data_IF_236740571636
#
_entry.id   IF_236740571636
#
_cell.length_a   1.000
_cell.length_b   1.000
_cell.length_c   1.000
_cell.angle_alpha   90.00
_cell.angle_beta   90.00
_cell.angle_gamma   90.00
#
_symmetry.space_group_name_H-M   'P 1'
#
loop_
_entity.id
_entity.type
_entity.pdbx_description
1 polymer ?
#
# COMPACT_ATOMS: atom_id res chain seq x y z
N UNK A 1 -46.38 -5.03 -12.57
CA UNK A 1 -45.71 -4.07 -11.94
C UNK A 1 -44.69 -4.48 -11.13
N UNK A 2 -44.85 -5.28 -10.41
CA UNK A 2 -44.30 -6.42 -9.24
C UNK A 2 -43.16 -6.77 -10.14
N UNK A 3 -42.85 -7.22 -11.33
CA UNK A 3 -42.29 -7.65 -12.03
C UNK A 3 -40.86 -6.89 -12.72
N UNK A 4 -41.30 -5.68 -12.95
CA UNK A 4 -40.86 -3.96 -13.35
C UNK A 4 -39.69 -4.08 -12.16
N UNK A 5 -40.12 -3.51 -11.02
CA UNK A 5 -40.00 -3.25 -9.80
C UNK A 5 -38.55 -3.96 -9.58
N UNK A 6 -38.40 -5.52 -9.44
CA UNK A 6 -37.55 -6.47 -9.57
C UNK A 6 -36.47 -6.53 -10.09
N UNK A 7 -36.68 -5.87 -11.65
CA UNK A 7 -35.60 -5.83 -12.86
C UNK A 7 -35.02 -4.59 -12.47
N UNK A 8 -35.59 -3.59 -12.01
CA UNK A 8 -34.79 -2.08 -11.41
C UNK A 8 -34.27 -2.57 -10.79
N UNK A 9 -34.52 -3.30 -9.40
CA UNK A 9 -33.53 -3.38 -7.86
C UNK A 9 -32.58 -4.24 -8.70
N UNK A 10 -32.93 -5.47 -9.46
CA UNK A 10 -31.44 -5.98 -9.98
C UNK A 10 -30.43 -5.08 -10.91
N UNK A 11 -31.16 -4.55 -11.60
CA UNK A 11 -30.34 -3.41 -12.24
C UNK A 11 -29.65 -2.61 -11.72
N UNK A 12 -29.91 -1.60 -10.49
CA UNK A 12 -29.49 -1.10 -9.35
C UNK A 12 -28.40 -1.92 -8.56
N UNK A 13 -28.28 -2.91 -8.51
CA UNK A 13 -27.21 -3.97 -7.89
C UNK A 13 -25.88 -4.38 -8.48
N UNK A 14 -26.60 -4.39 -10.13
CA UNK A 14 -25.62 -4.57 -11.15
C UNK A 14 -24.52 -3.52 -11.71
N UNK A 15 -24.14 -2.38 -10.41
CA UNK A 15 -23.55 -1.31 -10.54
C UNK A 15 -21.82 -1.26 -10.48
N UNK A 16 -21.09 -1.71 -11.81
CA UNK A 16 -19.90 -2.18 -11.04
C UNK A 16 -18.90 -1.46 -10.25
N UNK A 17 -18.78 -2.43 -9.20
CA UNK A 17 -17.66 -1.72 -7.93
C UNK A 17 -16.49 -1.50 -8.66
N UNK A 18 -16.11 -0.05 -8.69
CA UNK A 18 -15.01 0.46 -9.23
C UNK A 18 -13.33 0.29 -8.01
N UNK A 19 -12.58 -0.24 -8.43
CA UNK A 19 -11.18 -0.93 -7.82
C UNK A 19 -11.05 0.89 -7.16
N UNK A 20 -10.81 0.75 -5.84
CA UNK A 20 -10.40 2.04 -5.50
C UNK A 20 -9.14 2.18 -4.72
N UNK A 21 -8.55 0.98 -4.56
CA UNK A 21 -6.93 0.84 -3.62
C UNK A 21 -6.66 -0.03 -3.96
N UNK A 22 -5.48 -0.47 -3.78
CA UNK A 22 -4.62 -1.75 -3.84
C UNK A 22 -3.73 -2.15 -2.47
N UNK A 23 -4.16 -3.44 -1.61
CA UNK A 23 -4.08 -3.35 -0.51
C UNK A 23 -2.84 -4.21 -1.11
N UNK A 24 -1.31 -4.26 -0.53
CA UNK A 24 -0.49 -4.94 -0.38
C UNK A 24 -0.08 -5.52 0.99
N UNK A 25 -0.25 -6.91 1.49
CA UNK A 25 -0.48 -7.34 2.45
C UNK A 25 0.86 -7.56 2.69
N UNK A 26 2.04 -7.74 4.10
CA UNK A 26 2.90 -8.37 4.52
C UNK A 26 3.17 -9.16 5.33
N UNK A 27 1.57 -9.89 5.37
CA UNK A 27 1.65 -11.22 6.03
C UNK A 27 2.29 -12.51 5.47
N UNK A 28 2.41 -13.49 5.65
CA UNK A 28 2.79 -14.77 4.89
C UNK A 28 2.32 -15.02 3.69
N UNK A 29 1.24 -14.23 3.27
CA UNK A 29 0.96 -14.28 2.04
C UNK A 29 1.66 -13.36 0.73
N UNK A 30 2.65 -12.81 1.21
CA UNK A 30 3.44 -12.08 0.59
C UNK A 30 4.74 -12.42 -0.10
N UNK A 31 4.62 -12.92 -1.18
CA UNK A 31 6.06 -13.52 -1.60
C UNK A 31 7.23 -13.08 -1.90
N UNK A 32 7.52 -11.79 -1.97
CA UNK A 32 8.77 -10.32 -1.66
C UNK A 32 8.36 -9.31 -1.03
N UNK A 33 8.65 -9.27 0.81
CA UNK A 33 8.35 -8.27 1.58
C UNK A 33 9.27 -7.11 0.83
N UNK A 34 10.81 -7.39 0.89
CA UNK A 34 11.42 -6.26 0.65
C UNK A 34 10.93 -5.54 -1.50
N UNK A 35 10.76 -6.53 -1.86
CA UNK A 35 10.18 -5.69 -3.30
C UNK A 35 9.07 -5.29 -3.27
N UNK A 36 7.82 -5.17 -1.79
CA UNK A 36 6.71 -5.00 -1.51
C UNK A 36 6.90 -3.20 -0.77
N UNK A 37 8.26 -3.12 0.46
CA UNK A 37 8.55 -1.94 0.57
C UNK A 37 9.48 -1.17 -0.91
N UNK A 38 9.64 -1.69 -1.92
CA UNK A 38 10.17 -1.72 -2.83
C UNK A 38 9.08 -0.34 -3.55
N UNK A 39 7.68 -1.03 -3.91
CA UNK A 39 6.64 -0.46 -4.44
C UNK A 39 6.19 0.49 -3.31
N UNK A 40 6.02 0.55 -2.35
CA UNK A 40 5.41 1.39 -1.81
C UNK A 40 6.36 2.83 -1.73
N UNK A 41 7.77 2.87 -1.56
CA UNK A 41 8.56 3.66 -1.90
C UNK A 41 8.58 4.29 -3.49
N UNK A 42 8.64 3.41 -4.61
CA UNK A 42 8.44 3.98 -5.96
C UNK A 42 7.11 4.84 -6.27
N UNK A 43 6.02 4.42 -5.45
CA UNK A 43 4.97 5.08 -5.04
C UNK A 43 4.84 6.50 -4.45
N UNK A 44 5.73 6.41 -3.33
CA UNK A 44 5.97 7.69 -2.94
C UNK A 44 6.64 8.86 -3.47
N UNK A 45 7.94 8.42 -4.40
CA UNK A 45 8.89 8.81 -4.91
C UNK A 45 7.56 9.91 -6.29
N UNK A 46 6.28 9.46 -6.59
CA UNK A 46 5.67 9.69 -7.21
C UNK A 46 4.83 10.77 -6.87
N UNK A 47 5.16 11.17 -5.33
CA UNK A 47 4.13 12.54 -4.60
C UNK A 47 2.25 11.72 -4.51
N UNK A 48 2.40 10.23 -4.48
CA UNK A 48 1.30 9.30 -4.52
C UNK A 48 1.00 9.39 -2.71
N UNK A 49 0.29 9.90 -2.13
CA UNK A 49 0.28 9.67 -0.50
C UNK A 49 -0.35 8.26 -0.51
N UNK A 50 0.35 7.65 1.12
CA UNK A 50 -0.07 5.89 0.56
C UNK A 50 -0.64 5.87 2.45
N UNK A 51 -1.27 5.01 2.54
CA UNK A 51 -1.47 4.54 4.31
C UNK A 51 -0.76 2.91 4.66
N UNK A 52 -0.25 2.95 5.59
CA UNK A 52 0.49 1.72 5.94
C UNK A 52 -0.03 1.50 7.65
N UNK A 53 -1.02 0.69 7.13
CA UNK A 53 -1.76 -0.59 8.30
C UNK A 53 -0.92 -1.31 9.11
N UNK A 54 -0.27 -0.19 10.24
CA UNK A 54 0.73 -0.67 11.66
C UNK A 54 -0.57 -1.99 11.92
N UNK A 55 0.29 -3.35 12.11
CA UNK A 55 -0.25 -4.44 12.47
C UNK A 55 -1.25 -4.90 11.88
N UNK A 56 -2.14 -4.34 10.98
CA UNK A 56 -2.93 -4.84 10.02
C UNK A 56 -1.89 -5.87 8.67
N UNK A 57 -2.51 -7.02 8.95
CA UNK A 57 -1.62 -8.08 8.06
C UNK A 57 0.07 -8.11 7.57
N UNK A 58 0.44 -8.13 9.13
CA UNK A 58 1.67 -7.86 8.62
C UNK A 58 2.56 -6.49 8.48
N UNK A 59 1.48 -5.35 8.68
CA UNK A 59 1.88 -4.12 8.52
C UNK A 59 1.71 -3.37 6.96
N UNK A 60 0.48 -3.66 6.53
CA UNK A 60 0.02 -3.83 5.15
C UNK A 60 -0.08 -2.33 4.22
N UNK A 61 -0.05 -2.08 3.52
CA UNK A 61 -0.04 -0.66 2.76
C UNK A 61 -0.76 -0.94 1.91
N UNK A 62 -1.75 0.68 1.70
CA UNK A 62 -3.06 0.72 1.38
C UNK A 62 -2.28 1.67 0.43
N UNK A 63 -2.73 1.59 -0.89
CA UNK A 63 -2.27 2.57 -2.04
C UNK A 63 -3.51 3.02 -3.02
N UNK A 64 -3.68 4.23 -3.10
CA UNK A 64 -5.09 4.49 -3.99
C UNK A 64 -4.95 3.83 -5.42
N UNK A 65 -6.14 3.39 -5.94
CA UNK A 65 -5.33 2.31 -7.58
C UNK A 65 -5.56 3.05 -8.77
N UNK A 66 -4.29 2.67 -9.05
CA UNK A 66 -3.91 3.18 -10.55
C UNK A 66 -3.21 1.82 -11.40
N UNK A 67 -3.45 1.69 -12.63
CA UNK A 67 -3.06 0.47 -13.33
C UNK A 67 -1.50 0.38 -13.52
N UNK A 68 -0.82 1.40 -13.30
CA UNK A 68 0.27 2.17 -13.24
C UNK A 68 1.09 1.63 -12.13
N UNK A 69 0.33 1.37 -10.51
CA UNK A 69 0.93 0.89 -9.75
C UNK A 69 0.70 -0.97 -9.39
N UNK A 70 -1.24 -0.86 -9.97
CA UNK A 70 -1.10 -2.80 -9.70
C UNK A 70 0.33 -3.75 -11.13
N UNK A 71 0.78 -2.64 -12.46
CA UNK A 71 1.29 -3.05 -13.20
C UNK A 71 3.06 -3.28 -13.13
N UNK A 72 3.29 -2.51 -11.55
CA UNK A 72 4.60 -2.33 -10.88
C UNK A 72 4.61 -3.67 -9.71
N UNK A 73 2.95 -4.21 -8.88
CA UNK A 73 3.36 -4.94 -8.54
C UNK A 73 3.70 -6.52 -8.93
N UNK A 74 2.91 -6.29 -10.61
CA UNK A 74 2.92 -8.27 -11.16
C UNK A 74 4.54 -7.48 -11.92
N UNK A 75 5.20 -6.80 -12.52
CA UNK A 75 6.17 -6.75 -12.75
C UNK A 75 7.21 -7.21 -11.49
N UNK A 76 7.02 -6.54 -10.38
CA UNK A 76 8.08 -7.11 -9.25
C UNK A 76 7.86 -8.81 -8.55
N UNK A 77 6.67 -9.01 -9.02
CA UNK A 77 5.86 -10.34 -8.67
C UNK A 77 5.86 -9.98 -6.71
N UNK A 78 4.88 -8.82 -6.58
CA UNK A 78 4.80 -8.17 -5.07
C UNK A 78 3.04 -8.83 -5.08
N UNK A 79 2.85 -9.72 -4.05
CA UNK A 79 1.28 -10.02 -3.70
C UNK A 79 0.06 -9.18 -3.24
N UNK A 80 -0.91 -8.54 -4.23
CA UNK A 80 -1.87 -7.21 -3.72
C UNK A 80 -3.01 -8.07 -3.69
N UNK A 81 -4.15 -7.03 -3.37
CA UNK A 81 -5.37 -7.06 -3.79
C UNK A 81 -5.60 -6.09 -3.91
N UNK A 82 -7.00 -5.74 -5.16
CA UNK A 82 -7.39 -4.69 -5.63
C UNK A 82 -9.06 -4.68 -4.78
N UNK A 83 -9.10 -4.21 -4.32
CA UNK A 83 -10.06 -3.51 -3.28
C UNK A 83 -11.12 -2.50 -3.52
N UNK A 84 -12.85 -2.65 -3.56
CA UNK A 84 -13.02 -1.30 -3.56
C UNK A 84 -13.47 -0.46 -2.10
N UNK A 85 -13.52 0.95 -2.36
CA UNK A 85 -13.94 1.83 -1.39
C UNK A 85 -14.10 1.55 -0.21
N UNK A 86 -15.60 0.83 -0.26
CA UNK A 86 -16.36 0.07 0.75
C UNK A 86 -15.79 -1.14 1.73
N UNK A 87 -14.69 -1.55 1.12
CA UNK A 87 -13.84 -2.80 1.60
C UNK A 87 -12.87 -1.81 2.14
N UNK A 88 -11.96 -1.16 1.47
CA UNK A 88 -10.91 -0.25 2.12
C UNK A 88 -11.52 0.69 3.48
N UNK A 89 -12.79 1.19 3.53
CA UNK A 89 -13.52 2.09 4.77
C UNK A 89 -13.87 1.07 5.90
N UNK A 90 -13.93 -0.49 5.40
CA UNK A 90 -14.50 -1.32 6.78
C UNK A 90 -12.81 -1.56 7.07
N UNK A 91 -11.96 -2.13 6.42
CA UNK A 91 -10.46 -1.83 7.30
C UNK A 91 -10.14 -0.35 8.07
N UNK A 92 -10.64 0.59 7.77
CA UNK A 92 -9.65 1.18 8.29
C UNK A 92 -10.54 1.62 9.21
N UNK A 93 -11.94 1.05 9.55
CA UNK A 93 -13.01 1.05 10.50
C UNK A 93 -12.59 0.30 11.84
N UNK A 94 -12.51 -1.06 11.38
CA UNK A 94 -11.66 -1.96 11.89
C UNK A 94 -10.15 -1.61 12.45
N UNK A 95 -9.26 -0.90 11.94
CA UNK A 95 -8.17 -0.80 12.48
C UNK A 95 -8.32 0.61 13.66
N UNK A 96 -9.06 1.36 13.62
CA UNK A 96 -9.64 2.33 14.20
C UNK A 96 -10.29 2.00 15.54
N UNK A 97 -10.81 0.87 15.60
CA UNK A 97 -11.12 0.48 17.00
C UNK A 97 -10.18 0.70 18.09
N UNK A 98 -10.14 1.14 19.23
CA UNK A 98 -9.47 1.16 20.33
C UNK A 98 -9.38 0.04 21.16
N UNK A 99 -10.17 -1.10 20.64
CA UNK A 99 -9.64 -2.50 21.43
C UNK A 99 -8.26 -3.29 20.41
N UNK A 100 -8.15 -2.66 19.29
CA UNK A 100 -7.01 -3.75 19.07
C UNK A 100 -5.95 -3.15 19.06
N UNK A 101 -4.76 -3.29 18.58
CA UNK A 101 -3.64 -2.61 18.35
C UNK A 101 -2.72 -2.72 17.45
N UNK A 102 -3.76 -1.62 16.31
CA UNK A 102 -3.45 -1.86 15.03
C UNK A 102 -3.37 0.15 15.11
N UNK A 103 -3.01 1.02 13.60
CA UNK A 103 -3.26 1.95 13.14
C UNK A 103 -2.49 2.36 12.33
N UNK A 104 -3.45 3.51 11.78
CA UNK A 104 -3.06 3.81 10.17
C UNK A 104 -2.18 4.89 10.13
N UNK A 105 -1.11 4.82 9.37
CA UNK A 105 -0.26 6.02 8.92
C UNK A 105 0.02 6.24 7.84
N UNK A 106 -0.24 7.72 7.68
CA UNK A 106 -0.13 8.10 6.14
C UNK A 106 1.24 8.53 5.92
N UNK A 107 1.86 8.01 4.82
CA UNK A 107 2.80 8.61 4.30
C UNK A 107 3.10 9.30 3.51
N UNK A 108 3.74 10.36 3.22
CA UNK A 108 3.72 11.53 2.70
C UNK A 108 4.70 11.47 1.36
N UNK A 109 5.65 11.06 1.41
CA UNK A 109 6.89 11.88 1.26
C UNK A 109 8.17 10.30 1.48
N UNK A 110 8.93 10.32 0.20
CA UNK A 110 9.84 9.02 0.64
C UNK A 110 10.95 10.13 1.68
N UNK A 111 11.65 9.03 2.45
CA UNK A 111 12.55 9.54 3.50
C UNK A 111 14.24 10.01 2.37
N UNK A 112 14.54 11.53 2.92
CA UNK A 112 15.68 12.00 2.82
C UNK A 112 17.18 11.38 3.73
N UNK A 113 18.04 10.50 3.06
CA UNK A 113 18.52 9.83 3.93
C UNK A 113 19.85 10.67 3.97
N UNK A 114 20.85 11.55 5.43
CA UNK A 114 21.86 12.08 5.18
C UNK A 114 22.79 10.75 5.45
N UNK A 115 24.25 10.78 5.41
CA UNK A 115 25.08 10.36 5.27
C UNK A 115 26.40 11.28 5.62
N UNK A 116 26.56 10.85 7.07
CA UNK A 116 28.27 11.32 7.45
C UNK A 116 29.50 10.90 7.48
N UNK A 117 30.12 11.22 6.39
CA UNK A 117 31.55 10.39 6.43
C UNK A 117 32.78 11.12 6.17
N UNK A 118 33.85 10.89 7.74
CA UNK A 118 34.33 11.72 7.83
C UNK A 118 35.41 11.67 7.37
N UNK A 119 36.52 12.77 6.74
CA UNK A 119 37.14 12.44 6.09
C UNK A 119 38.48 12.06 6.39
N UNK A 120 38.45 11.38 7.42
CA UNK A 120 39.92 10.62 8.05
C UNK A 120 39.50 8.97 8.30
N UNK A 121 38.35 8.28 8.36
CA UNK A 121 38.04 7.38 8.46
C UNK A 121 38.08 6.15 7.43
N UNK A 122 38.25 6.65 6.50
CA UNK A 122 38.94 5.52 5.39
C UNK A 122 39.45 3.95 5.56
N UNK A 123 38.79 2.82 5.21
CA UNK A 123 37.40 2.92 4.23
C UNK A 123 36.32 2.32 5.09
N UNK A 124 36.42 2.77 6.26
CA UNK A 124 35.31 2.05 7.04
C UNK A 124 33.81 2.85 6.44
N UNK A 125 33.76 3.98 6.18
CA UNK A 125 32.85 5.01 5.97
C UNK A 125 32.21 4.67 4.47
N UNK A 126 32.82 3.56 3.54
CA UNK A 126 32.63 3.80 1.94
C UNK A 126 31.27 3.08 1.61
N UNK A 127 31.15 2.12 2.56
CA UNK A 127 29.88 0.85 2.20
C UNK A 127 29.16 1.43 2.52
N UNK A 128 27.88 2.38 2.86
CA UNK A 128 26.86 2.77 3.29
C UNK A 128 26.78 4.40 2.16
N UNK A 129 28.14 4.54 1.73
CA UNK A 129 28.05 5.64 0.85
C UNK A 129 27.83 4.96 -0.66
N UNK A 130 28.56 3.69 -1.21
CA UNK A 130 28.48 2.50 -2.13
C UNK A 130 26.74 2.00 -2.18
N UNK A 131 26.64 2.23 -1.52
CA UNK A 131 24.84 1.27 -1.42
C UNK A 131 23.69 2.58 -1.21
N UNK A 132 23.93 3.42 -1.18
CA UNK A 132 23.52 5.12 -1.32
C UNK A 132 23.38 5.77 -2.92
N UNK A 133 25.11 5.14 -3.47
CA UNK A 133 24.87 6.00 -4.62
C UNK A 133 23.97 4.82 -5.76
#
# INVERSE_FOLDING_TARGET
MRKLYLILILLVLAMPSKAAYLLIPMDDTQTNHLKAYGVAFWVLQREVEISWLLNYRGGSYLIPYHEMFERECKMRNVSYNVIADAQADAILAEIADPGVNMDEMKLQKVPRVAVYAPKNNLPWDDAVTLVLT
#
